data_IF_106878605647
#
_entry.id   IF_106878605647
#
_cell.length_a   1.000
_cell.length_b   1.000
_cell.length_c   1.000
_cell.angle_alpha   90.00
_cell.angle_beta   90.00
_cell.angle_gamma   90.00
#
_symmetry.space_group_name_H-M   'P 1'
#
loop_
_entity.id
_entity.type
_entity.pdbx_description
1 polymer ?
#
# COMPACT_ATOMS: atom_id res chain seq x y z
N UNK A 1 -18.45 7.90 22.56
CA UNK A 1 -16.84 8.85 23.17
C UNK A 1 -16.51 7.45 23.64
N UNK A 2 -15.59 6.74 22.47
CA UNK A 2 -14.79 5.79 23.36
C UNK A 2 -13.28 6.26 23.69
N UNK A 3 -12.61 6.22 25.35
CA UNK A 3 -11.48 7.06 25.25
C UNK A 3 -10.09 6.26 24.64
N UNK A 4 -9.38 7.03 23.98
CA UNK A 4 -8.02 6.46 23.88
C UNK A 4 -7.23 6.18 24.90
N UNK A 5 -7.25 5.01 24.69
CA UNK A 5 -6.51 4.32 26.18
C UNK A 5 -4.91 5.10 25.65
N UNK A 6 -4.52 5.75 27.36
CA UNK A 6 -2.96 6.03 26.65
C UNK A 6 -2.11 4.87 26.39
N UNK A 7 -1.38 5.44 25.42
CA UNK A 7 -0.26 4.38 24.89
C UNK A 7 0.69 3.45 25.99
N UNK A 8 0.70 2.60 26.54
CA UNK A 8 2.12 1.97 27.36
C UNK A 8 3.27 2.64 27.40
N UNK A 9 3.91 3.02 28.23
CA UNK A 9 5.24 3.64 28.56
C UNK A 9 6.25 2.37 27.64
N UNK A 10 7.01 3.42 26.73
CA UNK A 10 7.98 2.21 25.62
C UNK A 10 7.25 2.13 24.31
N UNK A 11 6.02 2.58 23.99
CA UNK A 11 5.19 2.40 22.74
C UNK A 11 6.26 3.18 21.85
N UNK A 12 6.34 4.42 22.25
CA UNK A 12 7.00 5.44 21.36
C UNK A 12 8.26 4.56 21.06
N UNK A 13 9.17 4.31 21.46
CA UNK A 13 10.30 3.71 21.19
C UNK A 13 10.37 2.35 20.33
N UNK A 14 9.08 1.34 20.79
CA UNK A 14 9.10 0.33 20.23
C UNK A 14 8.68 0.31 18.63
N UNK A 15 7.57 1.81 18.52
CA UNK A 15 7.19 1.76 17.01
C UNK A 15 8.01 2.79 16.56
N UNK A 16 9.48 3.49 17.31
CA UNK A 16 10.72 3.90 16.20
C UNK A 16 11.45 2.83 15.58
N UNK A 17 11.82 1.73 16.54
CA UNK A 17 12.41 0.39 16.21
C UNK A 17 12.17 0.14 15.09
N UNK A 18 10.92 -0.47 15.18
CA UNK A 18 9.97 -1.06 13.73
C UNK A 18 10.13 0.01 12.44
N UNK A 19 9.84 1.40 12.46
CA UNK A 19 10.09 1.77 11.85
C UNK A 19 11.92 1.44 11.12
N UNK A 20 12.86 2.00 12.13
CA UNK A 20 14.44 2.10 11.59
C UNK A 20 14.22 0.63 11.00
N UNK A 21 13.97 -0.77 11.26
CA UNK A 21 13.81 -1.74 10.93
C UNK A 21 13.18 -1.89 9.48
N UNK A 22 12.31 -1.24 9.09
CA UNK A 22 11.70 -1.39 8.32
C UNK A 22 12.01 -0.91 6.45
N UNK A 23 12.58 0.12 7.40
CA UNK A 23 13.27 0.98 6.30
C UNK A 23 14.89 1.29 6.25
N UNK A 24 15.16 -0.02 7.40
CA UNK A 24 17.04 -0.49 7.23
C UNK A 24 17.69 0.86 7.14
N UNK A 25 17.23 0.97 8.08
CA UNK A 25 18.36 2.43 8.78
C UNK A 25 19.48 2.01 10.09
N UNK A 26 20.84 2.52 10.00
CA UNK A 26 21.21 2.85 10.75
C UNK A 26 21.42 3.55 11.82
N UNK A 27 21.28 3.62 13.08
CA UNK A 27 21.48 5.04 14.06
C UNK A 27 23.07 4.96 13.98
N UNK A 28 23.44 6.01 14.27
CA UNK A 28 25.24 6.58 14.76
C UNK A 28 25.21 7.14 16.16
N UNK A 29 26.21 7.18 16.60
CA UNK A 29 26.53 8.20 17.97
C UNK A 29 27.96 8.15 17.99
N UNK A 30 28.21 9.51 17.75
CA UNK A 30 29.57 10.04 18.09
C UNK A 30 29.98 11.03 18.90
N UNK A 31 30.83 10.33 19.75
CA UNK A 31 31.62 10.99 21.02
C UNK A 31 32.67 11.76 20.67
N UNK A 32 32.76 13.42 20.39
CA UNK A 32 33.40 14.22 19.78
C UNK A 32 34.83 13.82 20.45
N UNK A 33 35.27 13.47 21.92
CA UNK A 33 35.91 13.88 23.26
C UNK A 33 36.76 12.65 22.78
N UNK A 34 35.73 11.61 22.81
CA UNK A 34 36.64 10.61 23.21
C UNK A 34 36.77 9.66 21.67
N UNK A 35 36.48 10.17 20.47
CA UNK A 35 36.65 9.73 19.25
C UNK A 35 36.37 8.41 19.28
N UNK A 36 35.05 8.32 19.59
CA UNK A 36 34.05 6.98 19.31
C UNK A 36 32.86 7.16 18.55
N UNK A 37 32.87 6.02 18.13
CA UNK A 37 31.50 5.55 16.89
C UNK A 37 31.09 4.84 17.88
N UNK A 38 29.59 4.80 17.78
CA UNK A 38 28.57 3.48 18.28
C UNK A 38 27.63 3.68 16.84
N UNK A 39 27.82 2.55 15.85
CA UNK A 39 26.32 1.76 14.70
C UNK A 39 25.05 0.92 15.50
N UNK A 40 24.44 1.22 15.47
CA UNK A 40 23.30 0.77 15.43
C UNK A 40 22.54 0.20 14.08
N UNK A 41 22.33 -0.85 14.34
CA UNK A 41 21.43 -1.54 13.53
C UNK A 41 20.31 -2.48 13.58
N UNK A 42 18.87 -1.83 13.18
CA UNK A 42 18.00 -2.72 13.90
C UNK A 42 17.54 -3.55 12.50
N UNK A 43 18.18 -4.98 12.59
CA UNK A 43 17.68 -5.98 11.97
C UNK A 43 17.69 -7.31 12.72
N UNK A 44 16.88 -8.19 13.01
CA UNK A 44 16.68 -9.34 13.95
C UNK A 44 17.20 -9.49 15.19
N UNK A 45 16.84 -7.61 16.27
CA UNK A 45 18.01 -7.69 17.27
C UNK A 45 18.68 -6.30 16.69
N UNK A 46 19.20 -5.41 17.69
CA UNK A 46 20.04 -4.61 17.71
C UNK A 46 21.38 -4.81 17.96
N UNK A 47 21.59 -5.31 16.50
CA UNK A 47 23.40 -5.33 16.26
C UNK A 47 24.10 -3.74 16.55
N UNK A 48 24.55 -3.39 17.52
CA UNK A 48 25.96 -2.42 18.12
C UNK A 48 27.24 -2.90 17.48
N UNK A 49 27.83 -1.75 16.70
CA UNK A 49 29.03 -2.18 16.76
C UNK A 49 30.21 -0.52 16.99
N UNK A 50 31.06 -0.63 17.91
CA UNK A 50 31.80 0.45 18.53
C UNK A 50 32.99 0.30 17.79
N UNK A 51 33.20 1.21 17.37
CA UNK A 51 34.46 2.03 16.47
C UNK A 51 35.60 2.85 17.79
N UNK A 52 36.66 3.00 18.32
CA UNK A 52 37.69 3.80 19.06
C UNK A 52 38.36 4.31 17.78
N UNK A 53 38.78 5.79 18.20
CA UNK A 53 39.55 6.42 17.23
C UNK A 53 38.96 6.69 16.03
N UNK A 54 37.91 6.83 16.26
CA UNK A 54 37.18 6.85 14.70
C UNK A 54 37.68 7.61 13.26
N UNK A 55 37.26 9.13 13.76
CA UNK A 55 37.78 9.81 12.95
C UNK A 55 39.83 10.03 13.10
N UNK A 56 40.53 9.72 13.84
CA UNK A 56 41.87 9.60 13.90
C UNK A 56 42.55 8.54 13.05
N UNK A 57 41.71 7.46 12.92
CA UNK A 57 41.89 6.17 12.14
C UNK A 57 41.37 6.62 10.58
N UNK A 58 40.66 6.62 10.50
CA UNK A 58 39.83 7.17 8.91
C UNK A 58 40.87 7.56 8.01
N UNK A 59 41.46 8.70 8.52
CA UNK A 59 42.73 9.22 7.39
C UNK A 59 43.90 8.55 7.35
N UNK A 60 44.44 7.52 7.86
CA UNK A 60 45.02 6.99 8.04
C UNK A 60 44.78 5.16 7.79
N UNK A 61 43.66 4.80 7.76
CA UNK A 61 43.78 2.79 7.90
C UNK A 61 42.13 3.34 7.61
N UNK A 62 41.45 3.69 6.45
CA UNK A 62 40.47 3.47 5.46
C UNK A 62 40.44 1.74 5.34
N UNK A 63 39.62 0.93 6.30
CA UNK A 63 39.55 -0.33 6.25
C UNK A 63 38.48 -0.84 4.93
N UNK A 64 38.45 -0.03 4.17
CA UNK A 64 37.45 -0.20 2.71
C UNK A 64 36.22 0.40 3.28
N UNK A 65 36.09 0.66 4.32
CA UNK A 65 34.27 0.49 4.43
C UNK A 65 33.83 2.20 3.77
N UNK A 66 34.62 3.25 3.99
CA UNK A 66 34.19 4.06 3.40
C UNK A 66 35.33 4.22 2.13
N UNK A 67 34.72 4.81 1.23
CA UNK A 67 35.16 5.42 -0.58
C UNK A 67 36.11 6.47 0.20
N UNK A 68 37.58 6.93 -0.36
CA UNK A 68 38.58 7.86 -0.19
C UNK A 68 37.63 9.23 -0.29
N UNK A 69 36.75 9.47 -1.42
CA UNK A 69 36.29 10.65 -1.73
C UNK A 69 35.38 11.22 -0.55
N UNK A 70 34.51 10.43 0.14
CA UNK A 70 33.74 10.37 1.30
C UNK A 70 34.36 10.99 2.44
N UNK A 71 35.73 10.53 2.76
CA UNK A 71 36.31 10.56 4.21
C UNK A 71 36.18 11.96 4.21
N UNK A 72 36.57 12.84 3.93
CA UNK A 72 36.72 14.65 3.92
C UNK A 72 35.65 14.57 4.83
N UNK A 73 34.33 14.78 4.04
CA UNK A 73 32.89 14.80 4.35
C UNK A 73 32.66 14.36 5.72
N UNK A 74 33.13 12.87 5.69
CA UNK A 74 32.09 11.96 7.15
C UNK A 74 32.65 13.01 7.88
N UNK A 75 34.39 12.67 8.26
CA UNK A 75 34.96 13.52 9.51
C UNK A 75 35.05 14.83 9.90
N UNK A 76 34.05 15.83 8.62
CA UNK A 76 33.80 17.15 8.80
C UNK A 76 31.77 16.94 9.74
N UNK A 77 31.32 16.25 9.11
CA UNK A 77 29.91 15.98 9.87
C UNK A 77 30.26 15.33 11.36
N UNK A 78 30.97 14.58 11.12
CA UNK A 78 31.36 13.71 13.12
C UNK A 78 31.63 14.72 13.91
N UNK A 79 32.50 15.36 13.29
CA UNK A 79 33.30 16.70 14.07
C UNK A 79 32.61 17.67 14.23
N UNK A 80 31.19 17.75 13.69
CA UNK A 80 30.13 18.45 14.03
C UNK A 80 31.04 20.02 13.59
N UNK A 81 31.52 20.01 12.32
CA UNK A 81 31.73 21.17 11.48
C UNK A 81 30.74 21.89 10.20
N UNK A 82 30.02 20.52 9.89
CA UNK A 82 28.68 21.09 9.10
C UNK A 82 27.83 20.19 9.39
N UNK A 83 25.96 20.86 9.15
CA UNK A 83 25.20 20.62 9.78
C UNK A 83 24.30 19.83 8.25
N UNK A 84 23.09 19.19 8.66
CA UNK A 84 22.51 18.49 7.53
C UNK A 84 22.47 17.21 7.17
N UNK A 85 21.77 17.39 5.69
CA UNK A 85 21.85 15.65 4.93
C UNK A 85 23.02 15.65 4.61
N UNK A 86 23.83 14.75 3.79
CA UNK A 86 25.17 14.98 3.13
C UNK A 86 25.05 13.05 2.56
N UNK A 87 25.40 13.47 0.88
CA UNK A 87 25.65 11.66 0.66
C UNK A 87 27.28 11.47 0.48
N UNK A 88 26.81 10.15 0.99
CA UNK A 88 28.64 9.87 0.93
C UNK A 88 28.66 7.87 0.13
N UNK A 89 29.77 7.85 0.07
CA UNK A 89 29.67 6.59 -0.34
C UNK A 89 30.17 5.51 0.82
N UNK A 90 29.67 3.97 0.87
CA UNK A 90 29.99 3.34 2.29
C UNK A 90 29.79 1.82 1.20
N UNK A 91 30.50 0.89 2.08
CA UNK A 91 30.81 -0.44 2.08
C UNK A 91 30.46 -0.93 3.25
N UNK A 92 28.75 -0.86 3.71
CA UNK A 92 28.58 -1.14 4.84
C UNK A 92 28.38 -3.04 4.84
N UNK A 93 28.99 -3.64 4.15
CA UNK A 93 29.25 -5.23 4.52
C UNK A 93 29.87 -5.93 5.43
N UNK A 94 29.71 -7.02 6.35
CA UNK A 94 30.34 -7.16 7.59
C UNK A 94 31.78 -7.51 7.32
N UNK A 95 32.23 -7.75 6.32
CA UNK A 95 33.77 -7.25 5.62
C UNK A 95 33.60 -6.81 4.17
N UNK A 96 34.19 -5.42 4.68
CA UNK A 96 34.24 -4.64 3.42
C UNK A 96 34.69 -5.08 2.30
N UNK A 97 34.39 -4.98 0.78
CA UNK A 97 34.69 -5.10 -0.45
C UNK A 97 35.29 -4.36 -1.57
N UNK A 98 35.01 -3.52 -1.22
CA UNK A 98 35.28 -1.90 -1.86
C UNK A 98 34.00 -1.54 -3.02
N UNK A 99 32.70 -2.27 -2.55
CA UNK A 99 31.79 -2.31 -3.30
C UNK A 99 30.81 -1.13 -2.49
N UNK A 100 31.41 0.24 -3.09
CA UNK A 100 30.52 0.79 -2.51
C UNK A 100 28.80 1.51 -2.90
N UNK A 101 28.15 1.74 -2.27
CA UNK A 101 26.77 2.17 -2.03
C UNK A 101 26.50 3.35 -1.91
N UNK A 102 25.79 4.34 -2.25
CA UNK A 102 25.54 6.01 -2.45
C UNK A 102 24.52 5.71 -0.79
N UNK A 103 25.10 6.18 0.64
CA UNK A 103 24.39 6.58 1.83
C UNK A 103 23.94 8.24 1.79
N UNK A 104 22.78 8.38 1.97
CA UNK A 104 22.15 9.76 2.96
C UNK A 104 22.59 9.71 4.46
N UNK A 105 23.16 11.03 5.14
CA UNK A 105 23.43 11.06 6.16
C UNK A 105 23.17 12.44 7.02
N UNK A 106 22.46 11.81 7.52
CA UNK A 106 21.45 13.60 8.34
C UNK A 106 21.89 13.24 9.92
N UNK A 107 22.55 14.13 9.95
CA UNK A 107 22.68 14.57 11.47
C UNK A 107 22.34 15.38 12.71
N UNK A 108 22.38 15.47 13.96
CA UNK A 108 21.99 16.32 14.83
C UNK A 108 22.90 16.42 15.81
N UNK A 109 23.72 17.64 16.41
CA UNK A 109 24.83 18.15 17.06
C UNK A 109 23.73 18.25 18.47
N UNK A 110 24.44 17.30 19.44
CA UNK A 110 24.18 17.36 21.22
C UNK A 110 25.17 18.52 21.39
N UNK A 111 24.95 19.76 21.87
CA UNK A 111 25.86 20.71 22.43
C UNK A 111 25.79 20.45 24.33
N UNK A 112 26.97 20.85 24.87
CA UNK A 112 26.40 21.26 26.32
C UNK A 112 26.03 22.45 26.82
N UNK A 113 26.18 23.00 28.11
CA UNK A 113 25.54 24.19 28.25
C UNK A 113 26.87 25.74 27.67
N UNK A 114 27.72 25.13 27.75
CA UNK A 114 28.66 26.15 26.75
C UNK A 114 28.56 26.97 25.50
N UNK A 115 28.16 25.81 24.85
CA UNK A 115 26.98 26.04 23.33
C UNK A 115 28.06 24.79 22.85
N UNK A 116 29.46 24.44 23.20
CA UNK A 116 30.26 23.26 22.67
C UNK A 116 29.29 22.12 22.14
N UNK A 117 29.77 21.11 20.85
CA UNK A 117 29.78 20.38 20.64
C UNK A 117 30.20 18.98 21.26
N UNK A 118 29.53 18.24 22.07
CA UNK A 118 30.13 17.21 22.94
C UNK A 118 29.46 15.99 21.71
N UNK A 119 28.78 15.84 21.10
CA UNK A 119 28.07 14.61 20.26
C UNK A 119 27.31 15.09 19.26
N UNK A 120 27.41 14.13 18.04
CA UNK A 120 27.40 14.08 16.61
C UNK A 120 26.29 12.86 16.93
N UNK A 121 24.60 13.08 16.80
CA UNK A 121 23.59 11.66 16.48
C UNK A 121 23.09 11.89 15.53
N UNK A 122 23.21 10.70 14.54
CA UNK A 122 22.06 10.73 13.36
C UNK A 122 21.54 9.61 12.53
N UNK A 123 21.67 9.70 11.78
CA UNK A 123 20.75 8.34 10.75
C UNK A 123 21.57 8.41 9.59
N UNK A 124 22.34 6.94 8.90
CA UNK A 124 22.44 6.58 7.07
C UNK A 124 21.26 5.84 6.92
N UNK A 125 20.68 5.68 5.40
CA UNK A 125 20.03 5.06 4.84
C UNK A 125 21.12 4.70 3.42
N UNK A 126 20.75 3.27 2.75
CA UNK A 126 20.98 2.72 1.43
C UNK A 126 20.21 4.07 0.81
N UNK A 127 20.55 4.81 -0.33
CA UNK A 127 19.62 5.48 -1.01
C UNK A 127 19.24 4.63 -2.10
N UNK A 128 19.61 3.59 -2.98
CA UNK A 128 19.74 3.05 -3.82
C UNK A 128 18.97 1.71 -3.07
N UNK A 129 19.00 0.89 -2.22
CA UNK A 129 17.97 0.35 -1.78
C UNK A 129 16.72 0.38 -0.92
N UNK A 130 16.64 1.52 -0.79
CA UNK A 130 15.42 2.70 0.20
C UNK A 130 14.51 3.07 -1.37
N UNK A 131 15.12 3.65 -2.28
CA UNK A 131 14.69 3.90 -3.91
C UNK A 131 13.95 2.16 -4.04
N UNK A 132 14.54 1.13 -4.41
CA UNK A 132 13.91 0.28 -4.99
C UNK A 132 12.81 -0.82 -3.73
N UNK A 133 13.01 -0.44 -2.71
CA UNK A 133 12.30 -1.07 -1.87
C UNK A 133 11.07 0.23 -2.21
N UNK A 134 11.00 1.48 -2.23
CA UNK A 134 9.76 1.76 -2.45
C UNK A 134 9.37 1.99 -3.62
N UNK A 135 9.94 1.87 -4.93
CA UNK A 135 9.09 2.01 -6.21
C UNK A 135 8.95 0.45 -6.17
N UNK A 136 9.63 -0.80 -5.53
CA UNK A 136 8.76 -2.09 -5.00
C UNK A 136 7.59 -1.67 -4.87
N UNK A 137 7.45 -1.02 -3.81
CA UNK A 137 5.96 -1.07 -2.84
C UNK A 137 4.87 -0.25 -3.72
N UNK A 138 5.31 0.95 -3.95
CA UNK A 138 4.55 1.62 -5.19
C UNK A 138 4.14 0.80 -6.44
N UNK A 139 5.07 0.18 -7.52
CA UNK A 139 4.56 -0.75 -8.39
C UNK A 139 3.39 -1.89 -7.65
N UNK A 140 3.44 -2.38 -6.36
CA UNK A 140 2.82 -3.25 -5.57
C UNK A 140 1.53 -3.14 -6.04
N UNK A 141 1.54 -1.48 -5.12
CA UNK A 141 0.60 -0.98 -4.80
C UNK A 141 -0.21 -0.13 -6.28
N UNK A 142 0.44 0.29 -7.18
CA UNK A 142 -0.42 0.32 -8.49
C UNK A 142 -0.65 -0.87 -9.06
N UNK A 143 -0.57 -1.93 -8.65
CA UNK A 143 -0.84 -3.35 -9.75
C UNK A 143 -1.65 -4.13 -8.40
N UNK A 144 -2.15 -3.42 -7.70
CA UNK A 144 -3.65 -3.82 -7.21
C UNK A 144 -4.59 -2.88 -6.83
N UNK A 145 -4.84 -1.71 -7.87
CA UNK A 145 -5.56 -0.87 -8.23
C UNK A 145 -5.93 -0.37 -9.09
N UNK A 146 -7.05 -0.11 -9.71
CA UNK A 146 -7.26 0.33 -11.01
C UNK A 146 -6.59 1.99 -10.92
N UNK A 147 -6.41 2.31 -12.51
CA UNK A 147 -5.73 4.08 -12.35
C UNK A 147 -6.48 4.96 -12.81
N UNK A 148 -8.42 4.49 -12.93
CA UNK A 148 -8.92 5.54 -13.44
C UNK A 148 -9.67 6.03 -11.79
N UNK A 149 -10.50 4.55 -11.41
CA UNK A 149 -11.04 5.35 -10.40
C UNK A 149 -10.31 5.05 -9.08
N UNK A 150 -8.85 4.71 -8.95
CA UNK A 150 -8.06 4.03 -7.39
C UNK A 150 -8.81 3.47 -6.79
N UNK A 151 -9.68 2.67 -6.56
CA UNK A 151 -10.05 1.52 -5.98
C UNK A 151 -9.33 0.83 -6.65
N UNK A 152 -9.84 -1.08 -5.48
CA UNK A 152 -9.06 -2.12 -5.87
C UNK A 152 -8.99 -2.30 -7.09
N UNK A 153 -8.08 -3.16 -8.07
CA UNK A 153 -8.50 -4.01 -9.48
C UNK A 153 -8.94 -5.34 -9.16
N UNK A 154 -9.01 -6.56 -9.94
CA UNK A 154 -9.12 -8.00 -10.22
C UNK A 154 -8.07 -8.07 -9.24
N UNK A 155 -6.50 -7.87 -9.33
CA UNK A 155 -5.73 -8.76 -8.60
C UNK A 155 -5.68 -8.50 -6.92
N UNK A 156 -6.10 -6.80 -7.06
CA UNK A 156 -6.38 -6.78 -5.54
C UNK A 156 -7.63 -6.78 -4.70
N UNK A 157 -8.40 -7.42 -5.48
CA UNK A 157 -9.93 -8.11 -4.77
C UNK A 157 -9.58 -9.34 -4.70
N UNK A 158 -9.33 -10.22 -5.61
CA UNK A 158 -8.47 -11.39 -5.22
C UNK A 158 -7.71 -11.83 -4.25
N UNK A 159 -6.74 -10.83 -4.12
CA UNK A 159 -6.23 -10.92 -2.83
C UNK A 159 -6.63 -10.54 -1.30
N UNK A 160 -7.60 -9.51 -1.17
CA UNK A 160 -8.18 -9.05 0.10
C UNK A 160 -9.58 -10.52 0.09
N UNK A 161 -9.75 -11.09 -0.92
CA UNK A 161 -10.92 -11.85 -0.28
C UNK A 161 -10.33 -13.28 -0.63
N UNK A 162 -8.89 -13.62 -0.65
CA UNK A 162 -8.19 -15.08 -0.88
C UNK A 162 -7.45 -14.66 1.25
N UNK A 163 -7.26 -13.41 1.66
CA UNK A 163 -6.53 -13.29 2.69
C UNK A 163 -8.15 -13.06 4.12
N UNK A 164 -9.02 -12.77 3.37
CA UNK A 164 -10.27 -12.82 4.40
C UNK A 164 -10.52 -14.48 4.79
N UNK A 165 -10.93 -15.09 3.58
CA UNK A 165 -11.10 -16.29 3.63
C UNK A 165 -10.37 -17.18 4.10
N UNK A 166 -8.75 -16.98 4.39
CA UNK A 166 -7.92 -17.71 4.66
C UNK A 166 -7.88 -17.50 6.31
N UNK A 167 -8.60 -16.62 6.80
CA UNK A 167 -8.83 -16.18 8.31
C UNK A 167 -10.12 -16.09 8.64
N UNK A 168 -11.17 -15.10 9.26
CA UNK A 168 -12.18 -14.84 10.06
C UNK A 168 -13.11 -15.34 8.89
N UNK A 169 -12.78 -14.70 7.83
CA UNK A 169 -14.37 -15.23 6.92
C UNK A 169 -14.55 -16.61 6.37
N UNK A 170 -13.81 -17.55 6.94
CA UNK A 170 -13.95 -18.67 6.43
C UNK A 170 -15.16 -19.62 6.87
N UNK A 171 -16.00 -19.35 7.88
CA UNK A 171 -16.71 -19.77 8.61
C UNK A 171 -17.86 -18.51 8.51
N UNK A 172 -17.65 -17.46 7.29
CA UNK A 172 -18.85 -16.64 7.53
C UNK A 172 -19.64 -17.13 5.95
N UNK A 173 -21.08 -16.37 6.02
CA UNK A 173 -21.74 -16.27 4.48
C UNK A 173 -21.53 -14.80 4.12
N UNK A 174 -20.57 -15.44 2.83
CA UNK A 174 -20.28 -14.03 2.20
C UNK A 174 -21.05 -13.88 0.50
N UNK A 175 -20.33 -13.10 -0.20
CA UNK A 175 -21.19 -12.96 -1.82
C UNK A 175 -20.02 -12.07 -2.39
N UNK A 176 -20.46 -12.15 -3.42
CA UNK A 176 -19.63 -11.48 -4.38
C UNK A 176 -20.56 -11.38 -5.55
N UNK A 177 -20.74 -9.95 -5.74
CA UNK A 177 -21.64 -8.89 -6.45
C UNK A 177 -20.93 -8.91 -7.69
N UNK A 178 -21.18 -9.01 -9.30
CA UNK A 178 -20.77 -8.70 -10.00
C UNK A 178 -21.36 -7.46 -11.07
N UNK A 179 -21.35 -6.65 -11.28
CA UNK A 179 -22.02 -5.36 -12.11
C UNK A 179 -21.26 -5.13 -12.66
N UNK A 180 -22.11 -5.24 -14.02
CA UNK A 180 -21.04 -5.01 -15.54
C UNK A 180 -22.85 -4.22 -16.72
N UNK A 181 -21.21 -2.93 -17.21
CA UNK A 181 -21.72 -1.95 -18.00
C UNK A 181 -21.26 -2.09 -19.55
N UNK A 182 -22.51 -3.15 -19.69
CA UNK A 182 -21.82 -3.91 -21.57
C UNK A 182 -21.47 -3.19 -22.52
N UNK A 183 -22.08 -1.32 -22.48
CA UNK A 183 -22.06 -0.54 -23.55
C UNK A 183 -21.21 0.13 -22.88
N UNK A 184 -20.00 0.41 -22.07
CA UNK A 184 -18.80 1.29 -22.08
C UNK A 184 -17.86 1.49 -23.25
N UNK A 185 -17.39 0.71 -24.13
CA UNK A 185 -16.78 0.58 -25.18
C UNK A 185 -17.68 1.15 -26.10
N UNK A 186 -18.90 1.21 -26.53
CA UNK A 186 -19.63 2.23 -27.33
C UNK A 186 -19.35 3.39 -26.98
N UNK A 187 -19.57 4.01 -25.47
CA UNK A 187 -19.67 5.36 -24.82
C UNK A 187 -18.49 5.85 -25.16
N UNK A 188 -17.35 5.06 -25.00
CA UNK A 188 -15.86 5.35 -24.88
C UNK A 188 -16.03 5.87 -26.82
N UNK A 189 -16.18 5.30 -27.38
CA UNK A 189 -16.14 5.54 -28.87
C UNK A 189 -16.78 7.09 -29.17
N UNK A 190 -17.83 7.23 -28.56
CA UNK A 190 -18.99 8.68 -29.09
C UNK A 190 -18.69 9.49 -28.32
N UNK A 191 -18.13 9.16 -27.13
CA UNK A 191 -18.02 10.49 -26.24
C UNK A 191 -16.16 10.76 -25.71
N UNK A 192 -15.58 9.70 -26.10
CA UNK A 192 -14.32 10.18 -25.92
C UNK A 192 -13.59 9.24 -24.40
N UNK A 193 -12.22 8.57 -24.27
CA UNK A 193 -12.04 8.56 -23.04
C UNK A 193 -12.01 8.89 -21.79
N UNK A 194 -11.73 10.24 -21.47
CA UNK A 194 -11.73 10.89 -20.75
C UNK A 194 -12.94 11.39 -20.06
N UNK A 195 -14.02 11.21 -20.98
CA UNK A 195 -15.72 11.64 -20.48
C UNK A 195 -15.72 10.04 -19.80
N UNK A 196 -15.66 9.27 -19.68
CA UNK A 196 -15.65 7.48 -20.18
C UNK A 196 -15.09 7.56 -18.46
N UNK A 197 -13.68 8.20 -18.59
CA UNK A 197 -12.95 7.63 -17.70
C UNK A 197 -14.07 8.90 -16.11
N UNK A 198 -14.32 9.43 -16.38
CA UNK A 198 -14.76 10.55 -15.18
C UNK A 198 -16.46 10.12 -14.99
N UNK A 199 -16.83 9.09 -16.04
CA UNK A 199 -17.98 8.69 -15.76
C UNK A 199 -17.94 7.03 -14.99
N UNK A 200 -16.95 6.40 -15.17
CA UNK A 200 -16.30 5.33 -14.29
C UNK A 200 -16.45 6.06 -12.75
N UNK A 201 -15.94 7.08 -12.62
CA UNK A 201 -15.03 7.15 -10.87
C UNK A 201 -16.44 7.61 -10.91
N UNK A 202 -17.63 8.22 -11.30
CA UNK A 202 -19.10 8.51 -10.49
C UNK A 202 -19.92 7.15 -10.61
N UNK A 203 -19.68 5.93 -11.60
CA UNK A 203 -19.98 4.82 -11.17
C UNK A 203 -19.73 4.29 -10.15
N UNK A 204 -18.39 4.31 -9.37
CA UNK A 204 -17.51 3.91 -8.56
C UNK A 204 -18.27 4.09 -7.06
N UNK A 205 -18.34 5.80 -7.18
CA UNK A 205 -19.31 6.49 -6.16
C UNK A 205 -20.21 5.82 -5.64
N UNK A 206 -21.24 5.59 -6.60
CA UNK A 206 -22.88 5.49 -6.71
C UNK A 206 -22.80 4.32 -6.05
N UNK A 207 -21.98 2.81 -6.78
CA UNK A 207 -21.81 1.56 -6.38
C UNK A 207 -21.62 1.35 -5.08
N UNK A 208 -20.31 2.42 -4.69
CA UNK A 208 -19.99 1.78 -3.48
C UNK A 208 -20.85 2.54 -1.86
N UNK A 209 -21.56 3.92 -2.15
CA UNK A 209 -22.81 4.32 -1.54
C UNK A 209 -23.86 2.96 -0.80
N UNK A 210 -23.95 2.05 -1.71
CA UNK A 210 -24.49 1.14 -1.58
C UNK A 210 -24.30 0.20 -0.32
N UNK A 211 -22.89 0.13 -0.15
CA UNK A 211 -22.37 -0.88 0.52
C UNK A 211 -21.48 -0.45 1.80
N UNK A 212 -20.93 -0.74 3.25
CA UNK A 212 -20.11 -0.64 4.06
C UNK A 212 -19.17 -0.78 3.95
N UNK A 213 -18.32 0.27 4.55
CA UNK A 213 -17.04 0.51 4.75
C UNK A 213 -16.12 -1.18 4.92
N UNK A 214 -16.55 -1.69 5.34
CA UNK A 214 -15.74 -3.49 5.36
C UNK A 214 -16.33 -4.22 4.37
N UNK A 215 -16.73 -3.96 2.92
CA UNK A 215 -17.23 -4.14 2.08
C UNK A 215 -15.91 -4.14 1.26
N UNK A 216 -15.60 -4.89 -0.04
CA UNK A 216 -14.13 -4.68 -0.82
C UNK A 216 -14.88 -4.41 -2.21
N UNK A 217 -15.03 -3.60 -3.01
CA UNK A 217 -15.09 -2.62 -3.95
C UNK A 217 -13.70 -2.81 -4.62
N UNK A 218 -13.80 -3.09 -5.90
CA UNK A 218 -12.73 -3.26 -6.86
C UNK A 218 -13.87 -2.91 -8.60
N UNK A 219 -12.91 -2.74 -9.45
CA UNK A 219 -13.18 -2.40 -10.81
C UNK A 219 -12.07 -3.51 -11.82
N UNK A 220 -12.87 -4.32 -12.50
CA UNK A 220 -12.51 -5.46 -13.13
C UNK A 220 -11.97 -5.09 -14.56
N UNK A 221 -11.90 -3.86 -14.94
CA UNK A 221 -11.73 -3.54 -16.21
C UNK A 221 -13.47 -3.16 -16.99
N UNK A 222 -12.99 -2.74 -18.41
CA UNK A 222 -14.31 -2.82 -19.53
C UNK A 222 -15.87 -2.62 -18.69
N UNK A 223 -15.78 -1.83 -17.83
CA UNK A 223 -16.86 -1.14 -17.24
C UNK A 223 -17.46 -2.25 -16.06
N UNK A 224 -16.63 -3.25 -15.93
CA UNK A 224 -17.13 -4.28 -14.78
C UNK A 224 -16.85 -3.62 -13.26
N UNK A 225 -17.18 -3.93 -12.58
CA UNK A 225 -17.27 -4.06 -11.29
C UNK A 225 -17.14 -5.11 -10.31
N UNK A 226 -16.96 -5.03 -9.02
CA UNK A 226 -16.99 -6.42 -7.89
C UNK A 226 -17.21 -5.82 -6.74
N UNK A 227 -17.91 -6.86 -6.24
CA UNK A 227 -18.17 -5.93 -4.77
C UNK A 227 -18.07 -7.34 -3.42
N UNK A 228 -17.13 -7.40 -2.71
CA UNK A 228 -17.11 -9.04 -1.90
C UNK A 228 -17.78 -8.44 -0.66
N UNK A 229 -18.90 -8.80 -0.23
CA UNK A 229 -19.57 -8.34 0.71
C UNK A 229 -19.50 -9.43 1.92
N UNK A 230 -18.74 -9.13 3.04
CA UNK A 230 -18.34 -9.96 4.08
C UNK A 230 -19.39 -10.27 4.90
N UNK A 231 -19.41 -11.36 5.77
CA UNK A 231 -20.07 -11.50 7.44
C UNK A 231 -21.89 -11.53 6.54
N UNK A 232 -22.78 -11.90 5.80
CA UNK A 232 -23.75 -11.70 5.16
C UNK A 232 -24.70 -12.93 5.99
N UNK A 233 -25.86 -11.58 6.41
CA UNK A 233 -26.80 -12.04 7.81
C UNK A 233 -27.92 -12.89 6.81
N UNK A 234 -28.42 -12.35 5.34
CA UNK A 234 -29.54 -12.74 4.65
C UNK A 234 -28.87 -12.63 3.16
N UNK A 235 -29.79 -13.25 2.41
CA UNK A 235 -29.08 -13.71 0.92
C UNK A 235 -30.17 -12.42 0.39
N UNK A 236 -31.20 -12.08 1.17
CA UNK A 236 -32.37 -11.05 0.85
C UNK A 236 -31.71 -10.12 0.43
N UNK A 237 -30.86 -8.94 1.40
CA UNK A 237 -30.71 -7.55 1.34
C UNK A 237 -29.21 -7.75 -0.24
N UNK A 238 -28.94 -8.68 -0.77
CA UNK A 238 -28.38 -8.78 -1.57
C UNK A 238 -28.92 -8.72 -2.99
N UNK A 239 -30.36 -9.38 -2.85
CA UNK A 239 -31.20 -9.17 -3.77
C UNK A 239 -31.95 -7.61 -3.72
N UNK A 240 -32.16 -7.06 -3.01
CA UNK A 240 -32.59 -5.50 -2.57
C UNK A 240 -31.11 -4.64 -3.18
N UNK A 241 -30.49 -4.67 -2.80
CA UNK A 241 -29.26 -3.50 -3.46
C UNK A 241 -28.86 -3.80 -4.85
N UNK A 242 -28.78 -4.97 -4.88
CA UNK A 242 -29.00 -5.17 -6.89
C UNK A 242 -30.11 -4.66 -7.76
N UNK A 243 -31.08 -4.82 -7.03
CA UNK A 243 -32.65 -3.82 -7.37
C UNK A 243 -32.50 -2.59 -7.49
N UNK A 244 -32.14 -1.86 -6.38
CA UNK A 244 -31.56 -0.73 -6.27
C UNK A 244 -30.62 0.00 -7.09
N UNK A 245 -29.33 -0.43 -6.94
CA UNK A 245 -28.53 -0.27 -8.17
C UNK A 245 -28.93 -0.57 -9.51
N UNK A 246 -29.52 -1.53 -10.00
CA UNK A 246 -30.20 -1.75 -11.58
C UNK A 246 -31.25 -0.73 -11.66
N UNK A 247 -32.11 0.22 -10.37
CA UNK A 247 -32.94 1.20 -10.88
C UNK A 247 -32.23 2.38 -11.01
N UNK A 248 -31.37 2.36 -10.29
CA UNK A 248 -30.26 3.47 -10.23
C UNK A 248 -29.72 3.94 -11.71
N UNK A 249 -29.20 2.96 -12.22
CA UNK A 249 -28.22 3.13 -13.68
C UNK A 249 -29.19 2.43 -15.01
N UNK A 250 -30.61 1.86 -14.74
CA UNK A 250 -31.34 1.62 -15.50
C UNK A 250 -32.54 3.01 -15.41
N UNK A 251 -32.92 3.63 -14.32
CA UNK A 251 -34.39 4.25 -14.34
C UNK A 251 -33.98 5.73 -15.30
N UNK A 252 -34.69 6.04 -16.24
CA UNK A 252 -34.55 7.45 -17.03
C UNK A 252 -34.76 8.92 -16.28
N UNK A 253 -35.24 8.87 -14.76
CA UNK A 253 -35.14 9.91 -13.95
C UNK A 253 -34.18 10.37 -13.07
N UNK A 254 -33.12 9.44 -13.04
CA UNK A 254 -31.86 8.95 -12.39
C UNK A 254 -31.26 10.04 -12.76
N UNK A 255 -29.72 10.24 -11.60
CA UNK A 255 -29.00 11.18 -12.35
C UNK A 255 -28.06 9.82 -13.25
N UNK A 256 -28.25 8.99 -13.61
CA UNK A 256 -27.46 8.18 -14.89
C UNK A 256 -28.83 8.14 -16.19
N UNK A 257 -29.47 8.19 -15.71
CA UNK A 257 -31.09 7.87 -16.66
C UNK A 257 -30.81 8.23 -18.04
N UNK A 258 -30.00 9.73 -18.08
CA UNK A 258 -29.39 10.34 -19.46
C UNK A 258 -28.23 9.96 -19.84
N UNK A 259 -27.51 8.41 -19.51
CA UNK A 259 -26.09 8.23 -20.44
C UNK A 259 -26.67 6.79 -20.87
N UNK A 260 -27.70 6.57 -20.99
CA UNK A 260 -28.31 5.21 -21.65
C UNK A 260 -27.02 3.67 -21.24
N UNK A 261 -27.41 4.04 -19.93
CA UNK A 261 -26.12 2.51 -19.85
C UNK A 261 -27.03 1.31 -19.59
N UNK A 262 -26.14 0.42 -19.97
CA UNK A 262 -26.72 -1.29 -20.27
C UNK A 262 -26.03 -1.80 -18.73
N UNK A 263 -26.67 -2.07 -17.67
CA UNK A 263 -26.39 -2.65 -16.24
C UNK A 263 -27.07 -3.95 -16.07
N UNK A 264 -26.22 -4.57 -16.08
CA UNK A 264 -26.40 -6.15 -15.71
C UNK A 264 -25.91 -6.81 -14.13
N UNK A 265 -26.76 -7.02 -12.94
CA UNK A 265 -25.59 -7.68 -11.66
C UNK A 265 -26.17 -9.13 -11.76
N UNK A 266 -24.89 -9.99 -11.48
CA UNK A 266 -25.48 -11.37 -10.90
C UNK A 266 -24.46 -11.43 -9.19
N UNK A 267 -24.87 -12.25 -8.62
CA UNK A 267 -24.66 -12.71 -7.49
C UNK A 267 -24.33 -13.94 -7.14
N UNK A 268 -22.87 -14.38 -6.80
CA UNK A 268 -22.57 -15.90 -6.29
C UNK A 268 -22.22 -15.78 -4.66
N UNK A 269 -22.64 -16.48 -3.79
CA UNK A 269 -22.74 -16.71 -2.44
C UNK A 269 -21.20 -17.82 -1.99
N UNK A 270 -20.55 -17.67 -1.25
CA UNK A 270 -19.90 -18.31 -0.48
C UNK A 270 -20.41 -18.67 0.76
N UNK A 271 -20.05 -20.39 1.04
CA UNK A 271 -19.45 -21.20 0.48
C UNK A 271 -20.31 -21.45 -0.96
N UNK A 272 -21.08 -21.65 -1.26
CA UNK A 272 -22.54 -22.69 -1.59
C UNK A 272 -21.93 -22.20 -3.26
N UNK A 273 -21.56 -21.34 -3.82
CA UNK A 273 -21.11 -21.11 -5.54
C UNK A 273 -19.80 -21.15 -5.74
N UNK A 274 -18.90 -21.64 -4.58
CA UNK A 274 -17.43 -21.50 -4.89
C UNK A 274 -16.51 -21.21 -3.33
N UNK A 275 -15.27 -22.00 -3.36
CA UNK A 275 -14.73 -22.20 -2.24
C UNK A 275 -13.40 -20.74 -2.12
N UNK A 276 -13.75 -20.40 -3.63
CA UNK A 276 -12.61 -19.26 -3.95
C UNK A 276 -13.12 -18.47 -4.75
N UNK A 277 -12.20 -16.94 -4.23
CA UNK A 277 -12.28 -15.86 -5.52
C UNK A 277 -12.92 -15.93 -7.03
N UNK A 278 -11.47 -16.92 -7.15
CA UNK A 278 -12.02 -17.62 -9.12
C UNK A 278 -13.16 -18.24 -9.10
N UNK A 279 -13.57 -19.24 -8.02
CA UNK A 279 -14.88 -19.82 -8.29
C UNK A 279 -16.38 -18.88 -8.17
N UNK A 280 -16.38 -17.93 -7.39
CA UNK A 280 -17.19 -17.37 -6.92
C UNK A 280 -17.29 -16.22 -8.50
N UNK A 281 -16.31 -15.82 -8.86
CA UNK A 281 -16.53 -14.91 -10.05
C UNK A 281 -16.88 -15.46 -11.27
N UNK A 282 -16.23 -16.84 -11.50
CA UNK A 282 -17.08 -17.30 -12.23
C UNK A 282 -18.23 -17.69 -12.51
N UNK A 283 -18.55 -18.32 -11.53
CA UNK A 283 -20.48 -18.58 -11.26
C UNK A 283 -21.35 -17.25 -11.26
N UNK A 284 -20.92 -16.24 -10.88
CA UNK A 284 -21.23 -14.92 -11.23
C UNK A 284 -21.12 -14.44 -12.65
N UNK A 285 -20.18 -14.68 -13.24
CA UNK A 285 -19.96 -14.31 -15.26
C UNK A 285 -20.64 -15.21 -15.83
N UNK A 286 -20.78 -16.94 -15.54
CA UNK A 286 -21.53 -17.77 -15.70
C UNK A 286 -23.29 -17.40 -15.75
N UNK A 287 -23.75 -16.51 -14.76
CA UNK A 287 -25.13 -16.16 -14.56
C UNK A 287 -25.28 -14.96 -15.45
N UNK A 288 -24.54 -14.21 -15.77
CA UNK A 288 -24.83 -12.73 -16.22
C UNK A 288 -24.91 -13.57 -17.85
N UNK A 289 -23.91 -14.64 -18.00
CA UNK A 289 -23.87 -15.02 -19.57
C UNK A 289 -25.19 -15.35 -20.35
N UNK A 290 -26.24 -16.12 -19.23
CA UNK A 290 -27.19 -16.69 -19.59
C UNK A 290 -28.43 -15.72 -19.93
N UNK A 291 -27.93 -14.42 -19.21
CA UNK A 291 -29.05 -13.38 -19.33
C UNK A 291 -29.22 -12.67 -20.95
N UNK A 292 -27.95 -13.16 -21.54
CA UNK A 292 -27.84 -12.15 -22.95
C UNK A 292 -28.79 -12.52 -23.81
N UNK A 293 -29.97 -13.57 -23.47
CA UNK A 293 -31.28 -14.02 -24.53
C UNK A 293 -32.37 -13.26 -24.08
N UNK A 294 -32.18 -12.12 -23.30
CA UNK A 294 -33.46 -11.62 -22.90
C UNK A 294 -33.22 -10.38 -22.66
N UNK A 295 -33.25 -9.44 -23.53
CA UNK A 295 -33.20 -8.09 -24.00
C UNK A 295 -34.26 -6.78 -23.19
N UNK A 296 -34.50 -7.07 -22.63
CA UNK A 296 -36.11 -6.76 -22.13
C UNK A 296 -35.98 -5.93 -20.65
N UNK A 297 -35.11 -6.75 -19.17
CA UNK A 297 -35.05 -6.19 -18.45
C UNK A 297 -33.73 -6.01 -17.67
N UNK A 298 -33.33 -5.60 -17.03
CA UNK A 298 -32.70 -5.38 -15.72
C UNK A 298 -32.64 -6.58 -14.74
N UNK A 299 -32.23 -7.76 -14.96
CA UNK A 299 -32.92 -8.45 -13.66
C UNK A 299 -31.52 -9.10 -13.01
N UNK A 300 -32.29 -8.96 -11.49
CA UNK A 300 -30.76 -9.77 -10.47
C UNK A 300 -30.76 -11.32 -10.90
N UNK A 301 -29.70 -11.74 -10.80
CA UNK A 301 -29.76 -13.25 -11.34
C UNK A 301 -28.85 -13.52 -9.72
N UNK A 302 -30.15 -14.03 -9.05
CA UNK A 302 -29.96 -15.41 -8.05
C UNK A 302 -30.93 -16.79 -8.48
N UNK A 303 -30.04 -18.08 -8.35
CA UNK A 303 -30.38 -18.98 -8.15
C UNK A 303 -31.11 -18.94 -6.90
N UNK A 304 -32.96 -19.61 -7.45
CA UNK A 304 -34.06 -20.00 -6.24
C UNK A 304 -33.61 -20.80 -6.14
#
# INVERSE_FOLDING_TARGET
>A
MERYKTPVAGYENQCVELLLEKLGVVTFDYDIEHDVLLLAKARDGMTEKRFEGFCRTLCTENRGMIHPDSVERLVALFRGQTTGVREVLLDMAEVPQGRYSWYEVAVKLLRDETGRVQRTIGILWDIESSMSKMEQSFAHFRSERDSVTGILNGAGLEKAVQTYLAGHGRDESNALMVISFDNMGQLAEQRGKHWTDQLLVRICKAVGSFFRAGDVLAHLGDGQFAVFVKDMERTEVMDMKARAILTLFGGENTQFGGYGLECRIAVSYYPEDGASFHELLKTAEKRQSLDRGDKTAAKVLTMA
#
